data_IF_754944664480
#
_entry.id   IF_754944664480
#
_cell.length_a   1.000
_cell.length_b   1.000
_cell.length_c   1.000
_cell.angle_alpha   90.00
_cell.angle_beta   90.00
_cell.angle_gamma   90.00
#
_symmetry.space_group_name_H-M   'P 1'
#
loop_
_entity.id
_entity.type
_entity.pdbx_description
1 polymer ?
#
# COMPACT_ATOMS: atom_id res chain seq x y z
N UNK A 1 -24.20 -43.14 -24.31
CA UNK A 1 -22.66 -43.87 -24.76
C UNK A 1 -22.92 -44.69 -23.33
N UNK A 2 -22.69 -46.28 -24.00
CA UNK A 2 -23.06 -47.43 -23.05
C UNK A 2 -21.64 -47.52 -22.70
N UNK A 3 -21.64 -47.29 -21.24
CA UNK A 3 -20.25 -47.56 -20.52
C UNK A 3 -20.27 -49.22 -19.92
N UNK A 4 -21.20 -49.84 -20.37
CA UNK A 4 -21.40 -51.52 -19.90
C UNK A 4 -20.42 -52.27 -20.40
N UNK A 5 -19.98 -51.99 -21.80
CA UNK A 5 -18.76 -52.90 -22.50
C UNK A 5 -17.38 -52.41 -22.31
N UNK A 6 -16.95 -51.65 -21.30
CA UNK A 6 -15.56 -51.61 -21.04
C UNK A 6 -15.00 -52.08 -20.04
N UNK A 7 -13.46 -52.64 -20.30
CA UNK A 7 -13.01 -53.30 -19.28
C UNK A 7 -13.06 -52.62 -18.00
N UNK A 8 -12.88 -53.44 -16.58
CA UNK A 8 -12.08 -52.74 -15.74
C UNK A 8 -10.81 -51.88 -15.88
N UNK A 9 -10.82 -52.19 -16.51
CA UNK A 9 -9.12 -51.79 -16.40
C UNK A 9 -9.38 -50.34 -17.33
N UNK A 10 -10.15 -50.36 -18.18
CA UNK A 10 -10.18 -48.70 -18.89
C UNK A 10 -11.07 -47.95 -18.01
N UNK A 11 -12.06 -48.61 -17.26
CA UNK A 11 -12.22 -47.82 -15.50
C UNK A 11 -12.01 -47.36 -15.11
N UNK A 12 -11.69 -48.12 -14.14
CA UNK A 12 -10.36 -47.56 -13.46
C UNK A 12 -9.23 -46.48 -13.62
N UNK A 13 -8.66 -46.84 -14.98
CA UNK A 13 -7.62 -45.95 -15.58
C UNK A 13 -8.34 -44.42 -16.03
N UNK A 14 -9.30 -44.46 -16.29
CA UNK A 14 -10.14 -42.90 -17.01
C UNK A 14 -10.78 -42.38 -15.55
N UNK A 15 -11.68 -42.93 -14.11
CA UNK A 15 -11.41 -43.05 -13.22
C UNK A 15 -10.70 -42.07 -12.42
N UNK A 16 -9.42 -42.59 -12.56
CA UNK A 16 -7.97 -42.20 -11.93
C UNK A 16 -7.65 -41.12 -12.54
N UNK A 17 -7.31 -40.87 -14.04
CA UNK A 17 -7.17 -40.49 -14.92
C UNK A 17 -7.60 -38.65 -14.67
N UNK A 18 -9.71 -39.14 -14.41
CA UNK A 18 -10.21 -37.93 -14.24
C UNK A 18 -9.56 -37.24 -13.19
N UNK A 19 -9.28 -38.07 -11.59
CA UNK A 19 -9.03 -37.34 -10.51
C UNK A 19 -7.78 -36.64 -10.44
N UNK A 20 -6.94 -37.54 -11.15
CA UNK A 20 -5.58 -36.46 -11.62
C UNK A 20 -5.27 -35.18 -12.46
N UNK A 21 -6.21 -35.49 -13.38
CA UNK A 21 -6.78 -33.92 -14.00
C UNK A 21 -7.38 -33.00 -13.76
N UNK A 22 -8.59 -33.42 -12.69
CA UNK A 22 -8.80 -32.48 -11.31
C UNK A 22 -7.66 -31.48 -10.78
N UNK A 23 -6.68 -32.45 -10.28
CA UNK A 23 -5.58 -32.12 -9.03
C UNK A 23 -5.18 -31.32 -9.90
N UNK A 24 -4.47 -31.50 -11.21
CA UNK A 24 -3.85 -30.55 -12.04
C UNK A 24 -4.43 -29.34 -12.41
N UNK A 25 -5.63 -28.94 -12.28
CA UNK A 25 -6.22 -28.20 -12.90
C UNK A 25 -6.56 -26.84 -11.24
N UNK A 26 -6.29 -28.04 -10.11
CA UNK A 26 -6.79 -27.00 -8.94
C UNK A 26 -5.39 -26.81 -8.29
N UNK A 27 -4.51 -27.25 -8.95
CA UNK A 27 -2.86 -26.82 -8.90
C UNK A 27 -2.26 -25.57 -9.63
N UNK A 28 -3.22 -25.77 -11.23
CA UNK A 28 -2.72 -24.85 -11.94
C UNK A 28 -3.67 -23.21 -11.68
N UNK A 29 -4.36 -23.30 -10.76
CA UNK A 29 -5.72 -22.17 -10.85
C UNK A 29 -5.17 -21.67 -9.09
N UNK A 30 -4.78 -22.68 -8.36
CA UNK A 30 -3.89 -22.13 -7.11
C UNK A 30 -2.66 -21.23 -6.98
N UNK A 31 -1.70 -21.42 -8.41
CA UNK A 31 -0.83 -21.05 -8.80
C UNK A 31 -0.70 -19.64 -9.25
N UNK A 32 -2.02 -19.61 -10.04
CA UNK A 32 -2.48 -18.15 -10.62
C UNK A 32 -3.25 -17.28 -9.47
N UNK A 33 -3.86 -17.68 -8.61
CA UNK A 33 -4.32 -16.89 -7.86
C UNK A 33 -2.74 -16.37 -6.71
N UNK A 34 -2.02 -17.35 -6.32
CA UNK A 34 -1.04 -16.79 -5.71
C UNK A 34 0.02 -15.82 -6.18
N UNK A 35 0.23 -15.67 -7.45
CA UNK A 35 0.58 -14.48 -7.92
C UNK A 35 0.16 -13.28 -7.94
N UNK A 36 -0.97 -13.42 -8.34
CA UNK A 36 -2.18 -12.05 -7.79
C UNK A 36 -2.29 -12.04 -6.90
N UNK A 37 -2.39 -12.28 -5.25
CA UNK A 37 -1.66 -12.21 -4.60
C UNK A 37 -0.86 -11.39 -4.15
N UNK A 38 0.17 -12.03 -4.56
CA UNK A 38 1.90 -11.54 -4.37
C UNK A 38 1.53 -10.03 -5.44
N UNK A 39 1.40 -9.91 -6.51
CA UNK A 39 0.96 -9.21 -6.92
C UNK A 39 0.74 -7.29 -6.33
N UNK A 40 -0.41 -7.71 -5.84
CA UNK A 40 -1.26 -6.94 -5.05
C UNK A 40 -0.90 -6.99 -3.81
N UNK A 41 -0.08 -7.45 -3.32
CA UNK A 41 0.94 -6.99 -1.88
C UNK A 41 2.36 -6.11 -1.91
N UNK A 42 3.19 -6.37 -3.31
CA UNK A 42 4.19 -5.72 -4.01
C UNK A 42 3.52 -4.57 -4.15
N UNK A 43 2.25 -4.25 -4.72
CA UNK A 43 1.75 -2.83 -4.47
C UNK A 43 1.76 -2.32 -3.59
N UNK A 44 0.76 -2.66 -2.69
CA UNK A 44 0.94 -1.99 -1.36
C UNK A 44 2.12 -2.02 -0.44
N UNK A 45 2.92 -2.52 -0.49
CA UNK A 45 4.10 -2.13 0.02
C UNK A 45 4.73 -1.24 -0.15
N UNK A 46 5.01 -1.24 -1.76
CA UNK A 46 6.16 -0.21 -2.62
C UNK A 46 5.46 0.97 -2.96
N UNK A 47 3.97 0.79 -3.47
CA UNK A 47 3.46 2.22 -4.24
C UNK A 47 3.05 2.77 -2.57
N UNK A 48 1.56 2.13 -1.76
CA UNK A 48 1.02 2.72 -1.09
C UNK A 48 1.75 2.91 0.12
N UNK A 49 2.21 2.40 1.25
CA UNK A 49 2.73 2.50 2.50
C UNK A 49 3.57 3.57 2.56
N UNK A 50 4.71 3.74 2.14
CA UNK A 50 5.71 5.67 1.43
C UNK A 50 4.65 6.75 0.97
N UNK A 51 3.71 6.73 0.55
CA UNK A 51 2.72 7.73 0.21
C UNK A 51 1.77 7.99 1.86
N UNK A 52 1.83 6.80 2.36
CA UNK A 52 0.52 7.07 3.10
C UNK A 52 1.71 7.95 4.90
N UNK A 53 2.87 7.57 4.37
CA UNK A 53 3.98 7.42 5.81
C UNK A 53 4.31 9.09 4.97
N UNK A 54 4.58 9.35 3.88
CA UNK A 54 4.63 11.32 4.10
C UNK A 54 3.70 11.80 4.56
N UNK A 55 2.28 11.06 3.59
CA UNK A 55 0.89 12.36 4.35
C UNK A 55 1.01 12.24 5.77
N UNK A 56 1.31 11.05 6.58
CA UNK A 56 1.13 11.47 7.82
C UNK A 56 2.12 12.44 8.62
N UNK A 57 3.39 12.31 7.96
CA UNK A 57 4.63 13.18 8.54
C UNK A 57 3.83 14.84 8.18
N UNK A 58 2.96 14.99 7.02
CA UNK A 58 2.95 16.23 6.54
C UNK A 58 1.94 16.82 7.63
N UNK A 59 0.72 15.90 8.27
CA UNK A 59 0.02 15.76 9.59
C UNK A 59 0.92 15.67 10.83
N UNK A 60 1.85 15.16 11.26
CA UNK A 60 2.52 15.36 12.72
C UNK A 60 3.32 16.68 12.78
N UNK A 61 3.86 17.38 11.49
CA UNK A 61 4.29 18.71 11.25
C UNK A 61 3.54 19.35 11.41
N UNK A 62 2.21 19.67 10.85
CA UNK A 62 0.84 20.25 11.57
C UNK A 62 0.44 20.56 12.71
N UNK A 63 0.60 19.26 13.04
CA UNK A 63 0.54 19.67 14.85
C UNK A 63 1.63 20.27 15.47
N UNK A 64 2.75 20.14 14.79
CA UNK A 64 3.87 20.57 16.02
C UNK A 64 3.59 22.17 15.79
N UNK A 65 3.32 22.50 14.50
CA UNK A 65 2.91 24.23 14.19
C UNK A 65 1.63 24.86 14.81
N UNK A 66 0.91 23.65 15.15
CA UNK A 66 -1.09 24.30 16.43
C UNK A 66 0.00 24.65 17.53
N UNK A 67 0.49 23.43 18.16
CA UNK A 67 0.81 23.18 19.40
C UNK A 67 2.12 24.62 19.84
N UNK A 68 2.79 24.86 18.82
CA UNK A 68 3.89 26.18 18.75
C UNK A 68 3.27 27.08 18.52
N UNK A 69 1.96 27.27 18.14
CA UNK A 69 1.05 28.62 17.79
C UNK A 69 0.47 28.83 19.05
N UNK A 70 -0.22 27.47 19.86
CA UNK A 70 -0.99 27.78 21.17
C UNK A 70 -0.16 28.07 22.14
N UNK A 71 0.67 27.69 22.10
CA UNK A 71 2.19 28.13 23.04
C UNK A 71 2.73 29.94 23.14
N UNK A 72 2.54 30.02 21.84
CA UNK A 72 3.13 31.37 21.26
C UNK A 72 2.10 32.30 21.85
N UNK A 73 0.60 31.54 21.89
CA UNK A 73 -0.59 32.63 22.42
C UNK A 73 -0.95 32.32 23.95
N UNK A 74 -0.28 31.58 24.69
CA UNK A 74 -0.65 31.37 26.05
C UNK A 74 1.16 31.85 27.36
N UNK A 75 2.13 32.30 26.23
CA UNK A 75 3.08 32.86 27.15
C UNK A 75 3.24 34.17 26.44
N UNK A 76 3.85 35.10 27.39
CA UNK A 76 4.18 36.34 27.25
C UNK A 76 5.76 36.78 27.23
N UNK A 77 6.74 35.45 27.07
CA UNK A 77 7.82 35.56 27.03
C UNK A 77 8.65 35.79 25.85
N UNK A 78 9.04 36.98 25.41
CA UNK A 78 9.77 37.29 24.22
C UNK A 78 10.76 36.11 23.72
N UNK A 79 11.35 35.41 24.75
CA UNK A 79 12.48 34.14 24.59
C UNK A 79 11.89 33.13 24.14
N UNK A 80 10.86 33.10 24.58
CA UNK A 80 10.15 31.75 24.26
C UNK A 80 9.43 31.72 23.05
N UNK A 81 8.47 33.11 22.69
CA UNK A 81 7.91 33.37 21.28
C UNK A 81 9.28 33.17 20.20
N UNK A 82 10.02 33.59 20.60
CA UNK A 82 11.03 33.33 19.42
C UNK A 82 11.94 31.66 19.15
N UNK A 83 11.88 31.25 20.07
CA UNK A 83 11.84 29.50 20.05
C UNK A 83 10.72 28.80 19.50
N UNK A 84 9.54 29.28 19.85
CA UNK A 84 8.45 28.65 18.74
C UNK A 84 8.42 29.37 17.17
N UNK A 85 8.61 30.24 16.70
CA UNK A 85 9.16 30.61 15.69
C UNK A 85 10.06 30.07 14.91
N UNK A 86 11.29 29.56 15.69
CA UNK A 86 12.28 28.63 14.98
C UNK A 86 11.71 27.14 14.78
N UNK A 87 10.34 26.53 16.15
CA UNK A 87 10.37 25.13 15.51
C UNK A 87 9.16 25.08 14.65
N UNK A 88 8.08 26.40 14.52
CA UNK A 88 7.30 26.63 13.06
C UNK A 88 8.40 26.40 11.60
N UNK A 89 9.29 26.51 11.99
CA UNK A 89 10.48 27.12 10.73
C UNK A 89 10.89 25.88 10.52
N UNK A 90 11.06 25.01 11.33
CA UNK A 90 11.89 23.62 11.08
C UNK A 90 10.61 22.74 10.63
N UNK A 91 9.44 22.66 11.41
CA UNK A 91 8.25 22.15 10.78
C UNK A 91 7.67 22.14 9.58
N UNK A 92 7.61 23.85 9.03
CA UNK A 92 7.60 23.86 7.65
C UNK A 92 8.34 23.40 6.65
N UNK A 93 10.07 23.61 6.60
CA UNK A 93 10.92 22.71 6.36
C UNK A 93 10.97 21.44 6.42
N UNK A 94 10.09 20.94 7.15
CA UNK A 94 10.56 19.32 7.16
C UNK A 94 8.89 19.16 6.08
N UNK A 95 7.96 19.93 6.72
CA UNK A 95 6.34 19.36 5.77
C UNK A 95 7.30 19.31 4.14
N UNK A 96 7.65 20.48 3.76
CA UNK A 96 7.88 20.87 2.33
C UNK A 96 8.44 19.83 1.87
N UNK A 97 9.43 18.87 2.43
CA UNK A 97 10.46 17.65 2.30
C UNK A 97 9.86 16.67 2.37
N UNK A 98 8.78 16.41 2.94
CA UNK A 98 7.79 15.65 2.51
C UNK A 98 6.57 15.71 1.56
N UNK A 99 6.00 17.18 1.51
CA UNK A 99 5.31 16.96 0.04
C UNK A 99 6.02 16.88 -1.47
N UNK A 100 6.95 17.63 -1.46
CA UNK A 100 8.19 16.83 -2.38
C UNK A 100 8.61 15.19 -2.59
N UNK A 101 8.82 14.54 -1.57
CA UNK A 101 8.87 13.28 -1.56
C UNK A 101 7.25 12.77 -2.20
N UNK A 102 6.20 13.15 -1.38
CA UNK A 102 4.79 12.43 -1.96
C UNK A 102 4.79 12.84 -3.38
N UNK A 103 4.82 14.37 -3.74
CA UNK A 103 4.84 14.43 -5.32
C UNK A 103 6.01 13.62 -6.12
N UNK A 104 7.31 13.40 -5.87
CA UNK A 104 7.57 11.96 -6.66
C UNK A 104 7.20 10.79 -6.93
N UNK A 105 6.45 10.20 -5.71
CA UNK A 105 5.68 9.30 -5.21
C UNK A 105 4.48 9.43 -5.92
N UNK A 106 3.62 10.17 -6.15
CA UNK A 106 2.60 10.33 -6.66
C UNK A 106 2.32 10.59 -9.08
N UNK A 107 3.82 10.13 -8.85
CA UNK A 107 4.89 10.45 -10.67
C UNK A 107 4.19 9.44 -11.45
N UNK A 108 4.25 8.33 -10.36
CA UNK A 108 3.57 7.45 -11.21
C UNK A 108 2.27 7.25 -11.96
N UNK A 109 1.94 7.12 -13.05
CA UNK A 109 1.16 7.51 -14.54
C UNK A 109 -0.43 7.41 -13.74
N UNK A 110 -1.10 6.83 -12.94
CA UNK A 110 -2.10 6.78 -12.26
C UNK A 110 -2.28 7.80 -11.78
N UNK A 111 -1.80 8.00 -10.21
CA UNK A 111 -1.89 9.47 -9.63
C UNK A 111 -1.48 10.77 -10.19
N UNK A 112 -1.27 10.53 -11.52
CA UNK A 112 -1.65 12.23 -11.90
C UNK A 112 -2.93 12.18 -12.62
N UNK A 113 -3.39 11.01 -12.57
CA UNK A 113 -4.82 11.17 -13.95
C UNK A 113 -5.97 11.44 -12.62
N UNK A 114 -5.60 11.58 -11.22
CA UNK A 114 -6.22 12.34 -9.92
C UNK A 114 -6.19 13.14 -10.04
N UNK A 115 -5.58 14.39 -10.53
CA UNK A 115 -5.00 15.90 -9.73
C UNK A 115 -5.22 16.40 -11.12
N UNK A 116 -5.52 16.08 -12.42
CA UNK A 116 -6.21 16.80 -13.32
C UNK A 116 -7.63 16.53 -13.35
#
# INVERSE_FOLDING_TARGET
MNISSWTVRARLTLGFGAVCFLMLIIVILGLFSLTRINDGLSSVVYDRVPKIQAAQGILAQTDVIAIALRNMMLNEDAADRKKQVEVIGAAREQSSKQIDALDRLVTLSEGKKMLD
#
